data_IF_584577847888
#
_entry.id   IF_584577847888
#
_cell.length_a   1.000
_cell.length_b   1.000
_cell.length_c   1.000
_cell.angle_alpha   90.00
_cell.angle_beta   90.00
_cell.angle_gamma   90.00
#
_symmetry.space_group_name_H-M   'P 1'
#
loop_
_entity.id
_entity.type
_entity.pdbx_description
1 polymer ?
#
# COMPACT_ATOMS: atom_id res chain seq x y z
N UNK A 1 3.72 46.25 -0.81
CA UNK A 1 3.44 45.99 0.27
C UNK A 1 4.48 46.34 1.31
N UNK A 2 3.79 47.07 2.65
CA UNK A 2 4.07 47.15 3.46
C UNK A 2 4.46 46.12 4.82
N UNK A 3 5.83 45.99 5.15
CA UNK A 3 5.79 45.24 6.42
C UNK A 3 4.87 45.24 7.62
N UNK A 4 3.95 44.32 7.77
CA UNK A 4 3.33 44.21 9.20
C UNK A 4 4.34 44.32 9.88
N UNK A 5 4.31 45.82 10.81
CA UNK A 5 4.82 45.71 11.63
C UNK A 5 4.72 45.06 13.50
N UNK A 6 5.38 44.58 13.57
CA UNK A 6 5.56 43.17 14.59
C UNK A 6 4.83 44.19 15.75
N UNK A 7 3.59 43.50 16.51
CA UNK A 7 3.01 44.51 18.07
C UNK A 7 4.63 45.13 19.08
N UNK A 8 4.61 45.57 19.89
CA UNK A 8 6.06 45.46 20.54
C UNK A 8 5.37 45.14 21.18
N UNK A 9 6.37 44.33 21.61
CA UNK A 9 6.59 43.25 23.30
C UNK A 9 6.08 41.81 23.25
N UNK A 10 5.65 41.41 21.70
CA UNK A 10 5.23 39.91 21.63
C UNK A 10 6.17 38.81 21.48
N UNK A 11 6.41 38.11 22.81
CA UNK A 11 7.18 37.01 22.46
C UNK A 11 6.89 35.81 22.33
N UNK A 12 7.46 35.02 21.55
CA UNK A 12 7.01 33.85 20.83
C UNK A 12 7.13 32.93 22.06
N UNK A 13 5.83 31.70 22.00
CA UNK A 13 5.90 30.72 23.54
C UNK A 13 6.79 29.99 23.27
N UNK A 14 7.49 29.95 24.57
CA UNK A 14 9.09 29.15 24.94
C UNK A 14 8.76 27.72 24.42
N UNK A 15 7.73 26.94 24.08
CA UNK A 15 7.13 25.92 24.12
C UNK A 15 6.36 26.00 22.20
N UNK A 16 7.40 25.05 21.44
CA UNK A 16 6.83 24.70 20.28
C UNK A 16 5.99 23.68 20.05
N UNK A 17 5.35 23.70 19.07
CA UNK A 17 4.64 22.24 18.60
C UNK A 17 5.01 21.34 18.42
N UNK A 18 5.21 20.13 18.71
CA UNK A 18 6.33 18.86 18.12
C UNK A 18 6.40 19.06 17.36
N UNK A 19 5.58 19.07 16.08
CA UNK A 19 5.65 19.03 14.83
C UNK A 19 6.80 20.30 14.48
N UNK A 20 6.33 21.34 14.47
CA UNK A 20 7.39 22.48 14.27
C UNK A 20 8.83 21.89 14.80
N UNK A 21 8.80 21.29 16.00
CA UNK A 21 10.44 21.14 17.12
C UNK A 21 11.03 20.42 16.02
N UNK A 22 10.38 19.23 15.24
CA UNK A 22 10.95 18.13 14.45
C UNK A 22 11.44 19.19 13.38
N UNK A 23 10.90 19.59 12.60
CA UNK A 23 11.56 20.87 11.82
C UNK A 23 12.84 21.37 11.89
N UNK A 24 12.25 22.19 12.83
CA UNK A 24 13.78 22.89 13.41
C UNK A 24 14.76 21.91 13.56
N UNK A 25 14.31 20.81 14.15
CA UNK A 25 15.84 19.70 14.77
C UNK A 25 16.40 19.38 13.11
N UNK A 26 15.19 19.39 12.18
CA UNK A 26 15.77 18.73 10.72
C UNK A 26 16.49 20.01 9.91
N UNK A 27 16.29 21.02 10.33
CA UNK A 27 16.78 21.82 9.97
C UNK A 27 18.36 22.47 10.36
N UNK A 28 18.58 22.62 11.64
CA UNK A 28 19.49 22.61 12.47
C UNK A 28 20.60 21.07 12.47
N UNK A 29 20.03 20.11 11.88
CA UNK A 29 20.89 18.96 11.97
C UNK A 29 20.87 18.94 10.05
N UNK A 30 20.62 19.46 9.40
CA UNK A 30 20.97 19.48 8.10
C UNK A 30 19.83 18.15 7.50
N UNK A 31 18.88 17.78 8.50
CA UNK A 31 18.11 16.15 7.71
C UNK A 31 16.95 16.96 6.94
N UNK A 32 17.15 16.48 5.36
CA UNK A 32 15.92 16.48 4.70
C UNK A 32 15.22 16.12 4.82
N UNK A 33 13.93 16.79 4.50
CA UNK A 33 12.55 16.21 4.90
C UNK A 33 11.65 16.06 3.55
N UNK A 34 11.06 15.08 3.42
CA UNK A 34 10.28 14.43 2.37
C UNK A 34 8.99 14.80 1.82
N UNK A 35 8.91 16.23 1.13
CA UNK A 35 7.62 16.94 0.98
C UNK A 35 7.30 16.02 -0.14
N UNK A 36 5.21 16.06 0.07
CA UNK A 36 4.04 15.82 -0.95
C UNK A 36 3.16 17.20 -0.73
N UNK A 37 2.85 17.17 -1.96
CA UNK A 37 1.93 18.65 -2.27
C UNK A 37 0.45 17.72 -2.70
N UNK A 38 -0.40 18.25 -2.33
CA UNK A 38 -2.08 17.59 -2.52
C UNK A 38 -2.30 18.41 -3.91
N UNK A 39 -2.96 17.94 -5.11
CA UNK A 39 -3.57 18.47 -6.48
C UNK A 39 -4.03 19.67 -6.14
N UNK A 40 -4.96 19.98 -4.83
CA UNK A 40 -5.39 21.46 -4.71
C UNK A 40 -4.65 22.41 -4.19
N UNK A 41 -3.25 22.06 -3.96
CA UNK A 41 -2.16 23.00 -3.18
C UNK A 41 -1.33 24.23 -4.63
N UNK A 42 -1.78 25.14 -4.05
CA UNK A 42 -1.20 26.50 -5.06
C UNK A 42 0.43 26.57 -5.14
N UNK A 43 0.73 25.39 -3.94
CA UNK A 43 2.51 25.51 -4.43
C UNK A 43 2.90 24.65 -5.38
N UNK A 44 2.09 23.62 -5.72
CA UNK A 44 2.26 22.31 -6.49
C UNK A 44 2.62 22.96 -8.38
N UNK A 45 3.51 22.59 -8.35
CA UNK A 45 5.01 23.16 -9.23
C UNK A 45 4.20 22.14 -10.43
N UNK A 46 3.78 20.93 -10.35
CA UNK A 46 3.26 20.13 -11.54
C UNK A 46 1.62 19.91 -11.40
N UNK A 47 0.89 20.49 -12.24
CA UNK A 47 -0.61 20.29 -12.25
C UNK A 47 -0.52 18.65 -12.01
N UNK A 48 -1.56 17.95 -11.19
CA UNK A 48 -1.69 16.92 -10.81
C UNK A 48 -3.13 16.57 -11.89
N UNK A 49 -2.75 15.37 -12.72
CA UNK A 49 -3.75 15.08 -13.17
C UNK A 49 -5.24 14.59 -12.45
N UNK A 50 -6.51 14.73 -12.54
CA UNK A 50 -7.73 14.86 -11.49
C UNK A 50 -7.86 13.63 -11.04
N UNK A 51 -7.01 12.23 -11.65
CA UNK A 51 -7.02 11.28 -10.79
C UNK A 51 -5.93 10.92 -9.54
N UNK A 52 -5.77 12.21 -9.20
CA UNK A 52 -4.16 12.16 -8.23
C UNK A 52 -4.26 13.14 -7.48
N UNK A 53 -4.11 12.41 -5.95
CA UNK A 53 -4.09 13.72 -4.76
C UNK A 53 -3.48 14.15 -3.98
N UNK A 54 -2.03 13.43 -4.39
CA UNK A 54 -0.92 14.07 -3.92
C UNK A 54 0.31 13.50 -5.09
N UNK A 55 1.73 14.43 -5.29
CA UNK A 55 2.55 14.32 -5.95
C UNK A 55 3.60 14.60 -4.68
N UNK A 56 4.84 13.78 -4.63
CA UNK A 56 6.03 13.40 -4.23
C UNK A 56 6.69 14.21 -4.80
N UNK A 57 7.23 15.19 -3.84
CA UNK A 57 8.15 16.77 -4.80
C UNK A 57 9.13 15.64 -4.32
N UNK A 58 9.94 15.03 -3.28
CA UNK A 58 11.23 14.45 -2.99
C UNK A 58 11.60 15.19 -1.93
N UNK A 59 13.18 15.43 -1.87
CA UNK A 59 13.58 15.95 -0.52
C UNK A 59 14.21 17.16 -0.44
N UNK A 60 13.80 18.08 0.54
CA UNK A 60 13.91 19.67 0.25
C UNK A 60 15.19 19.92 1.36
N UNK A 61 15.66 20.16 2.58
CA UNK A 61 16.06 21.34 3.19
C UNK A 61 15.72 21.85 3.63
N UNK A 62 16.25 22.74 5.08
CA UNK A 62 14.96 23.33 5.44
C UNK A 62 15.83 24.57 5.10
N UNK A 63 15.62 25.54 4.74
CA UNK A 63 16.99 26.70 4.19
C UNK A 63 16.62 28.05 5.20
N UNK A 64 15.33 28.27 5.32
CA UNK A 64 14.86 29.50 5.58
C UNK A 64 13.93 28.76 6.87
N UNK A 65 13.51 29.38 8.19
CA UNK A 65 12.62 29.40 8.97
C UNK A 65 12.45 30.77 9.67
N UNK A 66 11.30 31.43 9.42
CA UNK A 66 10.32 32.65 10.16
C UNK A 66 9.44 32.71 10.65
N UNK A 67 9.12 33.14 11.95
CA UNK A 67 7.97 33.10 12.90
C UNK A 67 6.94 33.71 13.18
N UNK A 68 6.23 34.34 12.75
CA UNK A 68 4.82 35.32 12.28
C UNK A 68 4.23 35.30 13.42
N UNK A 69 4.22 36.32 14.29
CA UNK A 69 2.86 36.22 15.27
C UNK A 69 1.70 37.06 14.59
N UNK A 70 0.33 36.16 14.50
CA UNK A 70 -0.68 37.06 13.97
C UNK A 70 -1.48 37.87 14.88
N UNK A 71 -1.82 36.81 16.20
CA UNK A 71 -2.74 37.53 17.38
C UNK A 71 -1.78 36.40 18.62
N UNK A 72 -1.93 38.58 19.58
CA UNK A 72 -1.58 37.62 20.54
C UNK A 72 -2.54 38.69 22.02
N UNK A 73 -2.85 37.94 22.27
CA UNK A 73 -4.03 38.63 23.49
C UNK A 73 -3.39 37.95 24.77
N UNK A 74 -2.64 39.46 25.47
CA UNK A 74 -2.03 39.13 26.66
C UNK A 74 -2.94 39.01 27.95
N UNK A 75 -3.13 38.47 28.85
CA UNK A 75 -4.18 38.41 30.10
C UNK A 75 -3.80 39.33 30.98
N UNK A 76 -4.76 40.60 30.98
CA UNK A 76 -3.83 41.71 32.02
C UNK A 76 -4.13 40.84 33.44
N UNK A 77 -4.72 39.90 33.90
CA UNK A 77 -5.28 39.34 35.35
C UNK A 77 -3.69 38.50 35.57
N UNK A 78 -2.65 38.88 34.29
CA UNK A 78 -1.44 37.88 34.87
C UNK A 78 -1.42 36.41 34.45
N UNK A 79 -2.82 35.70 33.87
CA UNK A 79 -2.58 34.50 33.75
C UNK A 79 -2.50 34.01 32.31
N UNK A 80 -1.63 34.58 31.31
CA UNK A 80 -0.29 34.32 30.29
C UNK A 80 -1.35 35.03 29.36
N UNK A 81 -0.29 34.50 28.02
CA UNK A 81 -0.57 35.26 27.00
C UNK A 81 -1.14 34.03 26.03
N UNK A 82 -2.38 34.14 25.14
CA UNK A 82 -2.55 33.30 23.94
C UNK A 82 -2.81 34.47 22.60
N UNK A 83 -2.05 33.38 21.62
CA UNK A 83 -1.92 34.09 20.60
C UNK A 83 -2.18 32.63 19.47
N UNK A 84 -1.94 33.53 18.13
CA UNK A 84 -2.06 32.59 17.01
C UNK A 84 -0.33 32.90 16.20
N UNK A 85 0.10 31.65 16.11
CA UNK A 85 1.47 31.93 15.22
C UNK A 85 1.59 31.08 13.89
N UNK A 86 2.01 31.80 12.89
CA UNK A 86 2.37 31.13 11.75
C UNK A 86 3.61 30.97 11.47
N UNK A 87 4.34 29.99 10.87
CA UNK A 87 5.45 29.14 10.94
C UNK A 87 5.47 29.00 9.20
N UNK A 88 6.84 30.12 8.66
CA UNK A 88 6.93 29.83 7.62
C UNK A 88 8.81 29.16 7.50
N UNK A 89 8.57 28.17 6.39
CA UNK A 89 9.20 27.85 6.07
C UNK A 89 10.16 27.98 4.78
N UNK A 90 11.28 28.26 4.13
CA UNK A 90 12.13 28.12 3.21
C UNK A 90 12.80 26.55 2.98
N UNK A 91 12.06 26.10 1.62
CA UNK A 91 12.65 24.97 1.48
C UNK A 91 13.00 25.30 -0.14
N UNK A 92 14.57 24.42 0.35
CA UNK A 92 15.62 24.32 -0.54
C UNK A 92 15.26 22.92 -1.35
N UNK A 93 15.56 22.63 -2.63
CA UNK A 93 15.58 21.31 -3.18
C UNK A 93 16.82 20.49 -2.93
N UNK A 94 17.06 19.63 -2.22
CA UNK A 94 18.18 18.30 -1.72
C UNK A 94 18.47 17.25 -2.89
N UNK A 95 19.43 17.76 -3.74
CA UNK A 95 20.24 16.59 -4.51
C UNK A 95 20.56 15.42 -4.33
N UNK A 96 19.62 14.65 -4.67
CA UNK A 96 19.84 12.89 -4.13
C UNK A 96 19.14 12.82 -3.13
N UNK A 97 18.59 11.16 -2.71
CA UNK A 97 18.08 10.96 -1.67
C UNK A 97 16.72 10.34 -2.94
N UNK A 98 16.34 10.94 -3.88
CA UNK A 98 15.68 10.09 -4.68
C UNK A 98 15.49 8.65 -5.58
N UNK A 99 17.27 8.31 -5.22
CA UNK A 99 17.39 7.18 -5.90
C UNK A 99 16.94 5.70 -5.11
N UNK A 100 16.64 6.29 -3.74
CA UNK A 100 15.50 5.14 -2.91
C UNK A 100 14.18 4.83 -3.00
N UNK A 101 13.03 6.24 -3.43
CA UNK A 101 12.08 6.36 -3.85
C UNK A 101 12.33 5.47 -5.53
N UNK A 102 13.54 5.35 -6.33
CA UNK A 102 13.72 5.30 -7.65
C UNK A 102 14.19 3.71 -7.40
N UNK A 103 14.41 2.99 -6.39
CA UNK A 103 15.06 2.17 -6.02
C UNK A 103 14.98 0.95 -6.97
N UNK A 104 15.89 0.46 -8.01
CA UNK A 104 16.34 -0.59 -8.43
C UNK A 104 16.80 -1.23 -8.08
N UNK A 105 16.22 -2.23 -7.47
CA UNK A 105 16.94 -3.64 -7.19
C UNK A 105 17.33 -4.82 -7.91
N UNK A 106 18.03 -4.16 -9.25
CA UNK A 106 18.47 -4.46 -10.19
C UNK A 106 19.86 -4.78 -10.09
N UNK A 107 20.39 -5.11 -8.67
CA UNK A 107 21.95 -5.39 -8.23
C UNK A 107 22.17 -6.70 -8.76
N UNK A 108 20.92 -7.35 -8.95
CA UNK A 108 20.87 -9.15 -9.60
C UNK A 108 20.21 -9.44 -10.42
N UNK A 109 19.41 -8.50 -11.20
CA UNK A 109 19.09 -8.82 -12.83
C UNK A 109 20.10 -8.43 -13.51
N UNK A 110 21.02 -9.51 -14.01
CA UNK A 110 21.65 -9.32 -15.87
C UNK A 110 20.41 -8.81 -16.95
N UNK A 111 20.80 -7.67 -16.58
CA UNK A 111 20.26 -6.62 -17.67
C UNK A 111 20.30 -7.56 -18.90
N UNK A 112 19.19 -8.31 -19.42
CA UNK A 112 18.97 -8.70 -20.81
C UNK A 112 19.76 -7.64 -21.61
N UNK A 113 20.80 -7.97 -22.15
CA UNK A 113 21.25 -7.19 -22.97
C UNK A 113 20.48 -6.83 -24.29
N UNK A 114 19.86 -5.50 -24.03
CA UNK A 114 18.58 -4.98 -25.40
C UNK A 114 20.09 -4.43 -26.20
N UNK A 115 20.22 -5.31 -26.86
CA UNK A 115 21.18 -4.90 -28.33
C UNK A 115 20.73 -4.11 -29.33
N UNK A 116 20.48 -2.86 -29.01
CA UNK A 116 20.06 -1.77 -29.28
C UNK A 116 20.54 -0.33 -28.52
N UNK A 117 21.46 0.48 -28.94
CA UNK A 117 22.44 1.29 -28.33
C UNK A 117 21.76 2.75 -27.60
N UNK A 118 20.39 2.38 -27.04
CA UNK A 118 20.28 3.96 -26.52
C UNK A 118 21.15 4.11 -25.26
N UNK A 119 21.78 5.24 -25.23
CA UNK A 119 22.60 5.35 -24.09
C UNK A 119 21.41 5.43 -23.04
N UNK A 120 21.38 5.19 -21.95
CA UNK A 120 20.92 5.57 -20.76
C UNK A 120 21.09 6.79 -20.44
N UNK A 121 20.46 7.48 -20.53
CA UNK A 121 20.16 8.77 -20.48
C UNK A 121 20.23 9.23 -18.84
N UNK A 122 21.66 10.11 -18.20
CA UNK A 122 21.65 10.38 -16.51
C UNK A 122 20.99 10.91 -16.39
N UNK A 123 20.15 10.26 -15.45
CA UNK A 123 19.30 11.42 -14.78
C UNK A 123 20.40 12.41 -14.20
N UNK A 124 19.43 13.71 -14.29
CA UNK A 124 20.03 15.17 -13.98
C UNK A 124 19.19 15.09 -12.26
N UNK A 125 19.69 14.45 -11.40
CA UNK A 125 19.56 14.49 -9.57
C UNK A 125 19.80 15.86 -9.35
N UNK A 126 20.71 16.82 -9.84
CA UNK A 126 20.93 17.99 -9.62
C UNK A 126 19.69 19.26 -9.30
N UNK A 127 18.41 18.80 -10.12
CA UNK A 127 17.57 19.84 -10.44
C UNK A 127 16.35 18.71 -10.04
N UNK A 128 14.95 19.54 -9.43
CA UNK A 128 14.00 18.69 -8.87
C UNK A 128 13.28 18.06 -10.58
N UNK A 129 12.91 16.85 -10.82
CA UNK A 129 11.97 16.16 -11.57
C UNK A 129 11.31 16.88 -12.44
N UNK A 130 10.39 17.95 -11.81
CA UNK A 130 9.32 18.49 -12.57
C UNK A 130 10.37 19.84 -13.12
N UNK A 131 11.13 20.26 -12.50
CA UNK A 131 12.03 21.24 -14.10
C UNK A 131 11.47 20.79 -15.36
N UNK A 132 11.36 20.85 -16.32
CA UNK A 132 10.93 20.13 -17.57
C UNK A 132 12.19 19.74 -18.05
N UNK A 133 13.37 18.72 -18.36
CA UNK A 133 14.42 18.85 -18.81
C UNK A 133 14.44 20.12 -20.19
N UNK A 134 14.88 21.51 -19.40
CA UNK A 134 15.11 22.24 -20.63
C UNK A 134 15.72 21.87 -21.92
N UNK A 135 15.03 21.73 -22.94
CA UNK A 135 15.41 21.23 -24.18
C UNK A 135 16.28 22.33 -24.45
N UNK A 136 17.47 21.46 -24.81
CA UNK A 136 18.91 22.15 -24.73
C UNK A 136 18.65 22.75 -26.33
N UNK A 137 17.97 23.90 -26.27
CA UNK A 137 17.65 24.61 -27.46
C UNK A 137 19.32 24.99 -28.14
N UNK A 138 19.40 24.40 -29.02
CA UNK A 138 20.31 23.73 -30.20
C UNK A 138 20.86 25.62 -30.47
N UNK A 139 21.00 26.58 -29.25
CA UNK A 139 21.43 27.85 -29.76
C UNK A 139 22.70 27.70 -30.15
N UNK A 140 22.33 28.51 -31.73
CA UNK A 140 23.42 28.01 -32.93
C UNK A 140 24.58 29.32 -32.47
N UNK A 141 25.76 28.95 -31.56
CA UNK A 141 26.57 29.68 -31.06
C UNK A 141 26.94 31.05 -31.60
N UNK A 142 26.12 32.28 -30.73
CA UNK A 142 26.56 33.61 -31.27
C UNK A 142 28.19 33.75 -30.64
N UNK A 143 28.86 34.21 -32.00
CA UNK A 143 30.17 34.41 -31.20
C UNK A 143 30.70 34.89 -30.35
N UNK A 144 31.83 34.27 -29.35
CA UNK A 144 32.86 34.40 -28.96
C UNK A 144 32.61 35.57 -28.20
N UNK A 145 31.58 36.54 -27.50
CA UNK A 145 32.12 37.74 -26.31
C UNK A 145 32.65 37.14 -25.23
N UNK A 146 34.39 38.21 -25.54
CA UNK A 146 34.70 38.10 -23.95
C UNK A 146 34.15 38.10 -22.60
N UNK A 147 33.91 36.85 -22.05
CA UNK A 147 32.95 37.26 -20.43
C UNK A 147 34.43 37.79 -19.59
N UNK A 148 33.97 38.68 -18.65
CA UNK A 148 34.85 39.26 -18.06
C UNK A 148 34.71 38.48 -17.14
N UNK A 149 36.21 39.03 -16.22
CA UNK A 149 37.00 37.87 -15.36
C UNK A 149 36.36 37.98 -13.98
N UNK A 150 35.41 38.89 -13.79
CA UNK A 150 34.81 39.42 -12.89
C UNK A 150 33.29 38.52 -12.73
N UNK A 151 32.73 37.47 -13.59
CA UNK A 151 32.05 36.92 -13.24
C UNK A 151 32.42 35.55 -12.69
N UNK A 152 33.32 34.76 -13.40
CA UNK A 152 34.07 33.89 -13.07
C UNK A 152 34.86 33.72 -11.43
N UNK A 153 35.27 34.86 -11.05
CA UNK A 153 35.23 34.67 -9.65
C UNK A 153 33.98 35.04 -8.83
N UNK A 154 32.99 35.45 -8.90
CA UNK A 154 31.83 35.24 -8.03
C UNK A 154 31.54 33.91 -8.23
N UNK A 155 31.38 33.01 -9.22
CA UNK A 155 30.94 32.65 -9.32
C UNK A 155 31.56 30.74 -8.57
N UNK A 156 33.32 31.19 -8.57
CA UNK A 156 34.24 30.49 -7.90
C UNK A 156 34.00 30.68 -6.35
N UNK A 157 33.85 31.71 -5.92
CA UNK A 157 33.05 32.19 -4.82
C UNK A 157 32.05 31.34 -4.02
N UNK A 158 30.88 31.33 -4.80
CA UNK A 158 29.92 30.40 -4.48
C UNK A 158 29.53 29.14 -4.43
N UNK A 159 30.68 28.64 -5.32
CA UNK A 159 31.20 27.08 -5.33
C UNK A 159 31.68 26.92 -4.39
N UNK A 160 32.63 27.29 -3.73
CA UNK A 160 33.06 27.07 -2.86
C UNK A 160 32.69 27.51 -1.57
N UNK A 161 32.14 28.40 -1.22
CA UNK A 161 30.72 28.54 -0.07
C UNK A 161 30.26 27.22 0.39
N UNK A 162 29.38 26.51 -1.10
CA UNK A 162 28.69 25.34 -0.85
C UNK A 162 29.00 24.28 -0.96
N UNK A 163 30.75 24.00 -1.22
CA UNK A 163 31.78 22.88 -1.24
C UNK A 163 31.74 22.79 0.21
N UNK A 164 32.47 24.22 1.20
CA UNK A 164 33.24 24.20 2.31
C UNK A 164 31.91 23.52 3.27
N UNK A 165 30.49 24.00 2.89
CA UNK A 165 28.68 23.62 4.00
C UNK A 165 28.73 22.08 3.82
N UNK A 166 29.02 21.90 2.44
CA UNK A 166 28.98 20.08 2.38
C UNK A 166 30.39 19.40 2.85
N UNK A 167 31.30 19.48 3.13
CA UNK A 167 32.63 19.10 3.44
C UNK A 167 32.35 19.31 4.96
N UNK A 168 31.70 20.13 5.79
CA UNK A 168 31.31 20.20 7.20
C UNK A 168 30.91 19.25 7.40
N UNK A 169 29.86 18.82 6.46
CA UNK A 169 28.63 17.29 7.31
C UNK A 169 28.68 16.52 6.44
N UNK A 170 29.68 15.22 6.54
CA UNK A 170 29.83 13.55 5.50
C UNK A 170 28.59 13.53 5.33
N UNK A 171 28.00 12.99 4.30
CA UNK A 171 26.72 12.06 4.20
C UNK A 171 26.30 12.11 5.01
N UNK A 172 25.51 12.11 5.88
CA UNK A 172 24.53 11.07 6.79
C UNK A 172 24.22 10.01 6.01
N UNK A 173 24.29 8.69 6.57
CA UNK A 173 23.27 7.71 6.02
C UNK A 173 21.64 8.02 6.58
N UNK A 174 20.93 8.83 5.27
CA UNK A 174 19.99 9.71 5.59
C UNK A 174 18.71 8.96 5.95
N UNK A 175 18.42 7.40 5.38
CA UNK A 175 18.04 6.20 6.17
C UNK A 175 17.94 6.51 7.38
N UNK A 176 18.67 6.55 8.38
CA UNK A 176 18.20 6.41 9.81
C UNK A 176 17.50 7.71 10.14
N UNK A 177 17.70 8.77 9.83
CA UNK A 177 17.28 10.47 10.39
C UNK A 177 15.84 10.30 9.56
N UNK A 178 15.24 9.80 8.80
CA UNK A 178 13.74 10.22 8.01
C UNK A 178 12.48 10.20 9.22
N UNK A 179 12.20 11.50 9.44
CA UNK A 179 10.95 12.12 9.54
C UNK A 179 9.93 12.11 8.43
N UNK A 180 9.12 11.18 8.42
CA UNK A 180 8.16 10.95 7.17
C UNK A 180 6.73 11.08 8.31
N UNK A 181 6.25 12.12 7.73
CA UNK A 181 4.88 12.30 8.41
C UNK A 181 3.48 11.38 7.41
N UNK A 182 4.15 10.83 6.74
CA UNK A 182 3.24 9.78 5.84
C UNK A 182 3.46 9.23 6.55
N UNK A 183 1.89 8.35 7.11
CA UNK A 183 2.08 7.05 7.51
C UNK A 183 2.40 5.95 6.88
N UNK A 184 3.54 5.25 7.70
CA UNK A 184 4.60 4.23 6.86
C UNK A 184 3.89 3.05 6.36
N UNK A 185 2.39 3.04 6.66
CA UNK A 185 1.54 2.25 6.14
C UNK A 185 1.29 2.34 4.50
N UNK A 186 1.28 3.44 4.67
CA UNK A 186 0.81 3.77 2.48
C UNK A 186 2.14 4.05 2.24
N UNK A 187 3.34 3.21 2.75
CA UNK A 187 4.49 2.70 1.81
C UNK A 187 4.70 1.38 2.23
N UNK A 188 4.45 0.94 2.92
CA UNK A 188 4.67 -0.36 3.22
C UNK A 188 4.83 -1.49 2.41
N UNK A 189 5.69 -2.24 1.96
CA UNK A 189 5.65 -3.10 1.02
C UNK A 189 5.13 -4.62 1.52
N UNK A 190 4.28 -5.50 0.74
CA UNK A 190 3.55 -6.41 1.30
C UNK A 190 4.62 -7.83 1.99
N UNK A 191 5.63 -6.89 3.10
CA UNK A 191 6.03 -7.97 4.01
C UNK A 191 4.96 -8.37 4.84
N UNK A 192 5.43 -9.60 5.48
CA UNK A 192 4.61 -10.58 6.40
C UNK A 192 3.99 -9.77 7.86
N UNK A 193 4.09 -8.13 7.80
CA UNK A 193 4.27 -7.54 9.00
C UNK A 193 2.53 -7.40 9.15
N UNK A 194 2.61 -6.64 10.57
CA UNK A 194 1.27 -6.96 11.36
C UNK A 194 0.45 -5.71 10.54
N UNK A 195 0.49 -5.16 9.58
CA UNK A 195 -0.58 -4.05 8.98
C UNK A 195 -0.69 -4.32 7.21
N UNK A 196 -1.60 -4.46 7.16
CA UNK A 196 -2.27 -4.42 5.42
C UNK A 196 -2.00 -3.13 4.79
N UNK A 197 -0.83 -2.82 3.84
CA UNK A 197 -0.58 -1.37 3.78
C UNK A 197 -2.23 -0.75 3.19
N UNK A 198 -2.31 0.54 2.99
CA UNK A 198 -3.17 1.41 2.99
C UNK A 198 -2.74 2.41 1.65
N UNK A 199 -1.78 1.71 0.87
CA UNK A 199 -1.12 2.41 -0.04
C UNK A 199 0.00 1.32 -0.81
N UNK A 200 0.42 1.72 -1.83
CA UNK A 200 1.34 1.71 -1.98
C UNK A 200 2.36 2.48 -3.24
N UNK A 201 3.16 2.32 -3.30
CA UNK A 201 4.19 3.30 -4.73
C UNK A 201 4.38 2.39 -5.81
N UNK A 202 4.00 3.00 -7.37
CA UNK A 202 4.23 2.22 -8.17
C UNK A 202 5.25 2.91 -9.10
N UNK A 203 5.83 2.40 -8.91
CA UNK A 203 7.73 2.61 -9.63
C UNK A 203 7.47 2.86 -11.43
N UNK A 204 6.76 2.40 -12.08
CA UNK A 204 6.01 3.00 -13.90
C UNK A 204 6.04 4.26 -13.79
N UNK A 205 5.44 4.83 -12.39
CA UNK A 205 4.46 6.26 -13.00
C UNK A 205 5.10 6.95 -11.78
N UNK A 206 5.92 6.35 -10.72
CA UNK A 206 6.05 7.06 -9.44
C UNK A 206 5.20 7.73 -8.09
N UNK A 207 3.79 6.92 -8.52
CA UNK A 207 2.51 7.27 -7.64
C UNK A 207 2.39 6.57 -6.58
N UNK A 208 1.93 7.07 -5.65
CA UNK A 208 1.35 6.41 -4.48
C UNK A 208 -0.10 6.30 -5.15
N UNK A 209 -0.91 4.67 -4.89
CA UNK A 209 -1.82 4.28 -5.15
C UNK A 209 -2.77 3.71 -3.44
N UNK A 210 -3.63 3.83 -3.91
CA UNK A 210 -4.23 3.48 -2.52
C UNK A 210 -4.33 1.73 -2.43
N UNK A 211 -4.52 1.09 -1.53
CA UNK A 211 -4.86 -0.21 -1.37
C UNK A 211 -5.80 -0.92 -1.95
N UNK A 212 -6.47 -0.96 -3.17
CA UNK A 212 -7.90 -1.22 -3.41
C UNK A 212 -8.29 -2.92 -3.84
N UNK A 213 -7.14 -3.35 -3.94
CA UNK A 213 -7.18 -4.51 -4.23
C UNK A 213 -6.30 -5.69 -3.05
N UNK A 214 -6.95 -7.18 -2.53
CA UNK A 214 -6.36 -7.83 -1.86
C UNK A 214 -4.72 -8.42 -2.22
N UNK A 215 -3.95 -8.34 -1.48
CA UNK A 215 -2.38 -8.92 -2.26
C UNK A 215 -2.16 -8.11 -3.83
N UNK A 216 -2.66 -7.54 -4.35
CA UNK A 216 -2.82 -6.80 -5.83
C UNK A 216 -2.24 -5.60 -5.88
N UNK A 217 -0.99 -5.35 -6.70
CA UNK A 217 -0.53 -3.84 -6.83
C UNK A 217 -0.61 -3.19 -8.23
N UNK A 218 -2.02 -3.08 -8.67
CA UNK A 218 -2.24 -2.54 -9.69
C UNK A 218 -2.38 -1.29 -10.09
N UNK A 219 -1.59 -0.69 -11.33
CA UNK A 219 -1.62 0.88 -11.07
C UNK A 219 -2.77 1.15 -12.19
N UNK A 220 -3.43 2.24 -11.97
CA UNK A 220 -4.79 2.20 -12.94
C UNK A 220 -4.50 4.00 -13.13
N UNK A 221 -3.17 4.50 -13.18
CA UNK A 221 -3.12 5.37 -14.23
C UNK A 221 -3.43 5.25 -15.43
N UNK A 222 -3.40 6.22 -16.14
CA UNK A 222 -3.22 6.37 -17.50
C UNK A 222 -2.15 6.17 -18.37
N UNK A 223 -1.14 7.01 -17.27
CA UNK A 223 0.30 6.38 -17.80
C UNK A 223 0.48 4.61 -17.72
N UNK A 224 0.15 3.60 -16.99
CA UNK A 224 0.44 2.52 -16.49
C UNK A 224 -0.78 1.63 -17.45
N UNK A 225 -1.73 1.91 -17.99
CA UNK A 225 -2.66 1.38 -18.56
C UNK A 225 -2.30 0.77 -19.73
N UNK A 226 -1.40 1.40 -20.27
CA UNK A 226 -0.94 0.95 -21.65
C UNK A 226 0.42 -0.13 -21.64
N UNK A 227 0.70 0.10 -20.48
CA UNK A 227 1.44 -1.46 -20.43
C UNK A 227 1.28 -1.95 -20.79
N UNK A 228 1.12 -3.17 -21.07
CA UNK A 228 0.43 -4.55 -21.64
C UNK A 228 0.16 -4.93 -20.14
N UNK A 229 -0.98 -5.35 -19.44
CA UNK A 229 -0.62 -5.68 -17.56
C UNK A 229 -0.68 -7.08 -17.49
N UNK A 230 0.85 -7.65 -17.89
CA UNK A 230 0.63 -9.25 -18.38
C UNK A 230 1.13 -10.28 -16.92
N UNK A 231 1.67 -9.04 -15.50
CA UNK A 231 1.76 -9.65 -14.45
C UNK A 231 1.92 -8.69 -13.33
N UNK A 232 0.81 -8.13 -12.66
CA UNK A 232 0.98 -7.84 -11.44
C UNK A 232 0.42 -8.33 -11.06
N UNK A 233 1.23 -9.75 -10.90
CA UNK A 233 0.17 -11.23 -9.93
C UNK A 233 0.69 -10.88 -8.57
N UNK A 234 -0.59 -11.30 -7.98
CA UNK A 234 -0.76 -10.89 -6.34
C UNK A 234 0.61 -11.52 -5.55
N UNK A 235 0.90 -11.07 -4.40
CA UNK A 235 1.78 -11.13 -3.59
C UNK A 235 1.15 -12.60 -2.59
N UNK A 236 1.49 -13.33 -2.77
CA UNK A 236 0.93 -14.75 -2.12
C UNK A 236 1.62 -14.84 -1.11
N UNK A 237 1.04 -14.94 0.41
CA UNK A 237 1.32 -15.91 1.49
C UNK A 237 0.71 -17.19 1.74
N UNK A 238 1.86 -18.12 2.18
CA UNK A 238 0.98 -19.64 2.30
C UNK A 238 0.20 -19.47 3.53
N UNK A 239 -0.28 -20.68 3.84
CA UNK A 239 -1.62 -20.20 5.00
C UNK A 239 -1.13 -20.56 5.95
N UNK A 240 -0.07 -21.23 6.23
CA UNK A 240 0.55 -21.22 7.68
C UNK A 240 1.25 -19.98 8.19
N UNK A 241 1.10 -19.09 7.04
CA UNK A 241 1.95 -17.22 7.75
C UNK A 241 0.49 -16.57 7.75
N UNK A 242 -0.70 -16.96 7.69
CA UNK A 242 -1.87 -15.78 7.33
C UNK A 242 -2.64 -16.90 8.95
N UNK A 243 -2.59 -17.49 9.32
CA UNK A 243 -2.78 -18.21 10.51
C UNK A 243 -2.66 -17.81 11.57
N UNK A 244 -3.42 -17.33 12.61
CA UNK A 244 -2.61 -17.42 13.93
C UNK A 244 -1.42 -18.76 14.89
N UNK A 245 -0.63 -18.35 14.70
CA UNK A 245 0.36 -18.80 15.42
C UNK A 245 -0.30 -20.06 16.41
N UNK A 246 -0.80 -19.63 16.92
CA UNK A 246 -1.95 -20.57 18.30
C UNK A 246 -3.07 -21.56 17.21
N UNK A 247 -3.20 -21.31 15.96
CA UNK A 247 -4.15 -22.12 14.98
C UNK A 247 -3.41 -22.79 14.08
N UNK A 248 -2.21 -23.01 13.97
CA UNK A 248 -1.22 -23.69 13.13
C UNK A 248 -0.82 -25.32 13.92
N UNK A 249 -1.42 -25.70 14.73
CA UNK A 249 -1.56 -26.62 15.56
C UNK A 249 -2.46 -27.58 15.48
N UNK A 250 -2.19 -28.82 15.26
CA UNK A 250 -3.13 -29.89 14.79
C UNK A 250 -4.75 -29.60 16.04
N UNK A 251 -6.02 -29.73 15.41
CA UNK A 251 -6.74 -29.75 15.80
C UNK A 251 -7.78 -30.95 15.92
N UNK A 252 -8.22 -31.88 17.31
CA UNK A 252 -8.96 -33.12 16.83
C UNK A 252 -10.36 -32.82 16.71
N UNK A 253 -10.71 -32.22 16.94
CA UNK A 253 -12.03 -31.58 16.64
C UNK A 253 -12.30 -30.12 17.08
N UNK A 254 -13.10 -29.82 16.19
CA UNK A 254 -13.66 -28.36 16.14
C UNK A 254 -14.63 -27.83 17.04
N UNK A 255 -13.68 -26.25 17.26
CA UNK A 255 -14.37 -25.90 17.96
C UNK A 255 -16.41 -25.73 18.23
N UNK A 256 -16.88 -26.36 19.01
CA UNK A 256 -18.32 -26.53 19.25
C UNK A 256 -19.17 -25.83 20.29
N UNK A 257 -19.64 -24.76 19.85
CA UNK A 257 -20.34 -23.85 20.70
C UNK A 257 -21.58 -24.25 20.46
N UNK A 258 -22.11 -25.26 19.70
CA UNK A 258 -23.34 -25.62 19.22
C UNK A 258 -24.13 -26.19 20.83
N UNK A 259 -25.79 -25.55 20.71
CA UNK A 259 -26.22 -25.77 21.76
C UNK A 259 -26.68 -27.14 21.52
N UNK A 260 -27.01 -28.35 22.62
CA UNK A 260 -27.04 -29.47 23.38
C UNK A 260 -28.24 -29.91 22.56
N UNK A 261 -29.39 -29.06 21.97
CA UNK A 261 -30.84 -29.50 20.86
C UNK A 261 -29.93 -29.67 19.91
N UNK A 262 -29.38 -29.56 19.33
CA UNK A 262 -28.63 -29.43 17.97
C UNK A 262 -27.91 -30.59 17.62
N UNK A 263 -29.23 -32.04 16.74
CA UNK A 263 -28.12 -33.66 17.01
C UNK A 263 -26.77 -33.03 15.79
N UNK A 264 -26.19 -34.12 16.21
CA UNK A 264 -24.64 -34.10 16.05
C UNK A 264 -24.21 -35.26 15.46
N UNK A 265 -23.77 -35.84 14.21
CA UNK A 265 -23.38 -37.18 13.79
C UNK A 265 -22.01 -36.80 13.20
N UNK A 266 -21.35 -37.87 13.62
CA UNK A 266 -19.79 -37.30 13.47
C UNK A 266 -19.51 -38.86 12.57
N UNK A 267 -18.76 -38.34 11.45
CA UNK A 267 -17.94 -39.68 10.81
C UNK A 267 -16.67 -39.62 10.54
N UNK A 268 -15.45 -39.83 10.38
CA UNK A 268 -14.22 -40.42 9.99
C UNK A 268 -14.04 -41.42 9.11
N UNK A 269 -13.24 -40.56 8.28
CA UNK A 269 -12.53 -41.33 6.94
C UNK A 269 -11.41 -41.99 6.71
N UNK A 270 -11.13 -42.69 5.82
CA UNK A 270 -10.06 -43.75 5.83
C UNK A 270 -8.93 -42.38 5.27
N UNK A 271 -8.82 -41.34 4.88
CA UNK A 271 -8.22 -40.89 4.59
C UNK A 271 -7.47 -39.58 6.03
N UNK A 272 -8.06 -39.80 6.88
CA UNK A 272 -8.34 -38.97 8.07
C UNK A 272 -9.09 -37.62 8.39
N UNK A 273 -9.80 -37.48 7.38
CA UNK A 273 -10.74 -36.61 7.20
C UNK A 273 -11.92 -37.15 8.06
N UNK A 274 -12.65 -35.79 8.62
CA UNK A 274 -13.78 -35.86 9.58
C UNK A 274 -14.71 -35.21 9.08
N UNK A 275 -16.12 -35.46 9.38
CA UNK A 275 -17.15 -34.84 8.89
C UNK A 275 -18.31 -34.95 10.35
N UNK A 276 -18.52 -33.62 10.00
CA UNK A 276 -19.70 -33.21 11.76
C UNK A 276 -20.84 -32.47 10.74
N UNK A 277 -21.88 -33.37 10.90
CA UNK A 277 -23.18 -32.85 10.48
C UNK A 277 -24.59 -32.49 11.19
N UNK A 278 -24.41 -31.55 11.55
CA UNK A 278 -25.80 -30.67 12.65
C UNK A 278 -26.83 -30.99 11.53
N UNK A 279 -27.64 -31.44 12.98
CA UNK A 279 -29.29 -31.88 12.26
C UNK A 279 -29.94 -30.53 13.22
N UNK A 280 -30.48 -28.83 12.84
CA UNK A 280 -31.81 -28.22 13.68
C UNK A 280 -32.68 -28.68 13.34
N UNK A 281 -33.66 -27.70 13.63
CA UNK A 281 -35.33 -27.76 13.08
C UNK A 281 -35.60 -27.58 11.96
N UNK A 282 -36.62 -28.23 11.81
CA UNK A 282 -37.34 -28.17 10.09
C UNK A 282 -35.99 -29.07 9.66
N UNK A 283 -35.57 -30.01 9.85
CA UNK A 283 -34.88 -30.93 8.89
C UNK A 283 -33.28 -30.24 8.50
N UNK A 284 -33.57 -28.89 8.59
CA UNK A 284 -31.75 -27.95 7.77
C UNK A 284 -30.65 -29.02 8.29
N UNK A 285 -29.75 -29.46 7.42
CA UNK A 285 -28.40 -29.92 8.03
C UNK A 285 -27.50 -29.06 7.40
N UNK A 286 -26.63 -28.91 8.49
CA UNK A 286 -25.05 -28.31 8.26
C UNK A 286 -23.84 -29.19 8.40
N UNK A 287 -23.37 -29.63 7.14
CA UNK A 287 -22.29 -30.45 7.12
C UNK A 287 -20.63 -29.57 6.84
N UNK A 288 -20.06 -29.75 8.79
CA UNK A 288 -18.88 -29.19 8.78
C UNK A 288 -17.68 -29.95 8.52
N UNK A 289 -17.05 -30.29 6.92
CA UNK A 289 -15.91 -31.14 6.36
C UNK A 289 -14.88 -30.72 7.28
N UNK A 290 -13.91 -31.21 7.91
CA UNK A 290 -13.37 -30.57 9.07
C UNK A 290 -11.37 -31.80 8.50
N UNK A 291 -10.49 -31.28 8.61
CA UNK A 291 -9.25 -31.76 8.08
C UNK A 291 -8.46 -31.80 9.45
N UNK A 292 -8.60 -30.88 10.64
CA UNK A 292 -8.27 -31.16 11.73
C UNK A 292 -6.90 -30.53 11.64
N UNK A 293 -6.40 -29.26 11.01
CA UNK A 293 -4.73 -28.86 10.37
C UNK A 293 -3.77 -29.52 10.25
N UNK A 294 -4.09 -30.97 9.71
CA UNK A 294 -3.29 -31.34 9.58
C UNK A 294 -2.32 -31.21 8.05
N UNK A 295 -1.30 -30.80 7.87
CA UNK A 295 -0.92 -30.56 7.21
C UNK A 295 -0.54 -31.66 5.72
N UNK A 296 -0.94 -32.64 5.73
CA UNK A 296 -0.88 -33.65 4.98
C UNK A 296 -2.23 -33.80 4.21
N UNK A 297 -3.48 -33.00 4.26
CA UNK A 297 -5.20 -32.60 4.29
C UNK A 297 -5.10 -31.48 3.55
N UNK A 298 -4.01 -30.52 3.78
CA UNK A 298 -4.23 -29.09 3.35
C UNK A 298 -3.42 -28.51 2.27
N UNK A 299 -2.07 -29.64 1.26
CA UNK A 299 -1.81 -29.07 -0.33
C UNK A 299 -3.12 -28.68 -1.24
N UNK A 300 -3.95 -29.12 -0.63
CA UNK A 300 -5.14 -28.51 -1.84
C UNK A 300 -5.68 -27.48 -1.72
N UNK A 301 -5.37 -26.81 -0.22
CA UNK A 301 -6.20 -25.45 0.31
C UNK A 301 -5.47 -24.45 0.09
N UNK A 302 -3.92 -24.96 0.36
CA UNK A 302 -2.25 -24.05 0.53
C UNK A 302 -2.28 -23.43 -1.21
N UNK A 303 -2.28 -24.48 -2.08
CA UNK A 303 -2.27 -24.23 -3.70
C UNK A 303 -3.13 -23.58 -3.86
N UNK A 304 -4.64 -23.54 -3.59
CA UNK A 304 -5.71 -22.80 -3.88
C UNK A 304 -6.13 -21.49 -3.51
N UNK A 305 -5.09 -21.26 -2.04
CA UNK A 305 -5.18 -19.88 -1.63
C UNK A 305 -3.94 -19.12 -2.08
N UNK A 306 -2.29 -19.63 -2.44
CA UNK A 306 -1.84 -19.13 -3.52
C UNK A 306 -2.84 -18.74 -4.73
N UNK A 307 -2.93 -19.79 -5.51
CA UNK A 307 -3.58 -19.36 -7.00
C UNK A 307 -4.65 -18.79 -6.35
N UNK A 308 -5.59 -18.01 -5.54
CA UNK A 308 -6.63 -17.16 -5.71
C UNK A 308 -6.07 -15.78 -5.66
N UNK A 309 -4.75 -15.78 -4.47
CA UNK A 309 -3.82 -15.00 -4.23
C UNK A 309 -3.34 -14.00 -5.53
N UNK A 310 -3.02 -14.96 -5.99
CA UNK A 310 -2.51 -14.43 -7.65
C UNK A 310 -3.22 -14.22 -8.64
N UNK A 311 -4.32 -14.63 -8.76
CA UNK A 311 -4.69 -14.41 -9.69
C UNK A 311 -6.53 -14.12 -9.67
N UNK A 312 -7.45 -13.86 -8.41
CA UNK A 312 -8.32 -13.31 -8.20
C UNK A 312 -8.40 -12.24 -7.90
N UNK A 313 -8.16 -10.86 -8.37
CA UNK A 313 -8.70 -9.52 -8.25
C UNK A 313 -9.76 -9.54 -7.26
N UNK A 314 -9.42 -9.69 -5.72
CA UNK A 314 -10.68 -9.01 -5.07
C UNK A 314 -10.67 -7.33 -4.46
N UNK A 315 -11.69 -6.90 -4.95
CA UNK A 315 -11.74 -5.28 -4.42
C UNK A 315 -12.67 -5.21 -3.71
N UNK A 316 -12.49 -4.11 -2.95
CA UNK A 316 -12.95 -3.65 -1.55
C UNK A 316 -14.32 -2.61 -2.68
N UNK A 317 -15.98 -2.81 -2.32
CA UNK A 317 -16.46 -2.06 -2.92
C UNK A 317 -16.69 -0.74 -1.96
N UNK A 318 -16.54 -0.33 -0.82
CA UNK A 318 -15.74 0.70 -0.11
C UNK A 318 -14.34 0.53 0.63
N UNK A 319 -13.76 1.93 0.25
CA UNK A 319 -12.48 2.25 0.63
C UNK A 319 -12.18 1.84 2.18
N UNK A 320 -13.69 2.09 2.85
CA UNK A 320 -13.38 1.79 4.24
C UNK A 320 -13.97 0.77 4.56
N UNK A 321 -14.04 -0.09 3.99
CA UNK A 321 -15.28 -1.42 3.98
C UNK A 321 -13.55 -2.47 4.67
N UNK A 322 -13.97 -3.47 5.58
CA UNK A 322 -12.80 -4.17 5.75
C UNK A 322 -12.68 -5.48 4.73
N UNK A 323 -14.06 -5.88 3.99
CA UNK A 323 -13.92 -6.86 2.87
C UNK A 323 -13.23 -6.28 1.79
N UNK A 324 -12.54 -7.37 1.15
CA UNK A 324 -12.19 -7.88 -0.19
C UNK A 324 -13.40 -8.51 -0.66
N UNK A 325 -13.98 -8.29 -1.55
CA UNK A 325 -14.89 -9.58 -2.52
C UNK A 325 -14.73 -9.91 -3.86
N UNK A 326 -15.30 -10.77 -4.09
CA UNK A 326 -15.05 -11.21 -5.97
C UNK A 326 -15.96 -12.42 -5.78
N UNK A 327 -17.20 -11.54 -6.69
CA UNK A 327 -18.41 -13.02 -6.81
C UNK A 327 -18.58 -13.53 -8.42
N UNK A 328 -18.54 -14.38 -8.41
CA UNK A 328 -19.12 -15.06 -9.41
C UNK A 328 -20.29 -15.91 -10.09
N UNK A 329 -21.37 -15.83 -10.77
CA UNK A 329 -22.57 -16.91 -10.88
C UNK A 329 -22.13 -17.90 -11.91
N UNK A 330 -22.15 -18.96 -11.03
CA UNK A 330 -22.05 -20.21 -12.27
C UNK A 330 -23.57 -20.89 -13.06
N UNK A 331 -23.41 -20.79 -14.46
CA UNK A 331 -24.54 -21.46 -15.16
C UNK A 331 -24.68 -22.92 -15.33
N UNK A 332 -25.90 -23.09 -15.26
CA UNK A 332 -25.93 -24.18 -15.92
C UNK A 332 -26.57 -24.70 -17.42
N UNK A 333 -25.49 -25.73 -17.62
CA UNK A 333 -26.32 -25.93 -19.15
C UNK A 333 -27.36 -27.00 -19.28
N UNK A 334 -28.14 -26.69 -19.32
CA UNK A 334 -29.72 -27.08 -18.94
C UNK A 334 -29.50 -28.15 -20.25
N UNK A 335 -28.82 -28.27 -21.36
CA UNK A 335 -29.43 -28.72 -22.69
C UNK A 335 -28.64 -30.39 -22.37
N UNK A 336 -27.80 -30.52 -21.38
CA UNK A 336 -27.06 -32.21 -21.03
C UNK A 336 -27.42 -32.53 -20.07
N UNK A 337 -27.50 -33.86 -20.01
CA UNK A 337 -27.80 -34.81 -18.68
C UNK A 337 -26.78 -35.90 -18.58
N UNK A 338 -25.46 -35.98 -17.50
CA UNK A 338 -25.67 -34.56 -16.67
C UNK A 338 -25.18 -33.90 -16.80
N UNK A 339 -26.48 -32.69 -16.25
CA UNK A 339 -26.07 -30.95 -16.32
C UNK A 339 -24.43 -30.71 -16.16
N UNK A 340 -23.88 -29.73 -17.11
CA UNK A 340 -22.54 -29.73 -17.13
C UNK A 340 -22.35 -28.11 -16.23
N UNK A 341 -21.75 -27.46 -15.43
CA UNK A 341 -21.29 -26.60 -14.93
C UNK A 341 -20.65 -25.75 -16.17
N UNK A 342 -21.24 -23.97 -16.17
CA UNK A 342 -20.55 -23.54 -17.65
C UNK A 342 -20.15 -22.42 -16.73
N UNK A 343 -19.18 -22.56 -16.46
CA UNK A 343 -18.38 -20.53 -15.81
C UNK A 343 -18.76 -19.68 -17.17
N UNK A 344 -18.64 -18.19 -16.50
CA UNK A 344 -18.56 -17.50 -17.02
C UNK A 344 -17.23 -17.34 -18.03
N UNK A 345 -16.96 -16.41 -19.50
CA UNK A 345 -15.72 -16.25 -19.63
C UNK A 345 -14.97 -15.31 -19.03
N UNK A 346 -13.77 -15.43 -18.74
CA UNK A 346 -13.08 -14.19 -17.90
C UNK A 346 -13.15 -14.62 -16.35
N UNK A 347 -13.55 -15.60 -16.10
CA UNK A 347 -13.11 -16.18 -14.56
C UNK A 347 -12.20 -17.15 -14.25
N UNK A 348 -11.56 -16.82 -13.99
CA UNK A 348 -9.81 -17.22 -13.46
C UNK A 348 -10.07 -18.99 -13.05
N UNK A 349 -9.26 -19.11 -13.82
CA UNK A 349 -9.16 -20.95 -13.32
C UNK A 349 -8.52 -21.46 -12.38
N UNK A 350 -7.91 -20.97 -11.22
CA UNK A 350 -8.81 -21.54 -10.02
C UNK A 350 -9.67 -21.07 -9.29
N UNK A 351 -10.95 -20.25 -10.17
CA UNK A 351 -11.94 -20.32 -9.25
C UNK A 351 -12.95 -21.56 -9.80
N UNK A 352 -12.40 -21.82 -10.93
CA UNK A 352 -12.91 -23.21 -11.97
C UNK A 352 -12.59 -24.15 -11.26
N UNK A 353 -10.95 -24.44 -10.98
CA UNK A 353 -10.61 -25.66 -10.00
C UNK A 353 -11.72 -25.32 -8.74
N UNK A 354 -10.97 -24.61 -7.75
CA UNK A 354 -12.42 -24.49 -7.00
C UNK A 354 -13.41 -24.82 -6.76
N UNK A 355 -14.42 -24.85 -7.55
CA UNK A 355 -15.79 -25.04 -8.23
C UNK A 355 -15.77 -26.40 -7.91
N UNK A 356 -15.17 -27.00 -8.74
CA UNK A 356 -14.52 -28.86 -9.28
C UNK A 356 -14.64 -29.48 -7.89
N UNK A 357 -13.15 -29.08 -7.45
CA UNK A 357 -12.66 -29.29 -5.99
C UNK A 357 -13.79 -29.34 -4.88
N UNK A 358 -14.59 -28.20 -4.50
CA UNK A 358 -16.07 -28.18 -4.03
C UNK A 358 -16.67 -29.13 -3.78
N UNK A 359 -16.95 -29.15 -5.04
CA UNK A 359 -18.14 -30.46 -5.65
C UNK A 359 -17.71 -31.65 -5.60
N UNK A 360 -16.69 -32.09 -5.48
CA UNK A 360 -15.94 -33.35 -5.27
C UNK A 360 -16.23 -33.87 -4.15
N UNK A 361 -15.32 -32.27 -2.88
CA UNK A 361 -15.51 -32.77 -1.89
C UNK A 361 -16.79 -33.04 -0.97
N UNK A 362 -17.59 -32.37 -1.65
CA UNK A 362 -19.30 -32.38 -0.95
C UNK A 362 -20.01 -33.43 -1.36
N UNK A 363 -19.89 -33.93 -2.74
CA UNK A 363 -19.85 -35.27 -2.85
C UNK A 363 -19.34 -36.44 -1.84
N UNK A 364 -18.00 -36.63 -1.89
CA UNK A 364 -17.53 -37.59 -1.36
C UNK A 364 -17.92 -37.96 0.11
N UNK A 365 -17.59 -36.50 0.52
CA UNK A 365 -17.72 -36.34 2.26
C UNK A 365 -18.72 -36.10 3.08
N UNK A 366 -19.33 -35.02 1.75
CA UNK A 366 -20.98 -34.90 2.12
C UNK A 366 -22.22 -35.44 1.74
N UNK A 367 -21.99 -36.73 1.12
CA UNK A 367 -22.71 -37.95 0.96
C UNK A 367 -24.00 -37.12 0.15
N UNK A 368 -24.01 -35.81 -0.80
CA UNK A 368 -24.42 -35.67 -1.63
C UNK A 368 -24.67 -35.51 -2.92
N UNK A 369 -25.63 -36.78 -3.28
CA UNK A 369 -25.38 -36.74 -4.98
C UNK A 369 -25.29 -35.77 -5.77
N UNK A 370 -24.37 -35.25 -6.71
CA UNK A 370 -24.09 -34.28 -7.48
C UNK A 370 -24.67 -32.88 -6.86
N UNK A 371 -23.81 -32.37 -6.09
CA UNK A 371 -23.96 -31.36 -5.29
C UNK A 371 -23.78 -30.12 -6.37
N UNK A 372 -24.73 -28.66 -6.28
CA UNK A 372 -24.29 -27.89 -7.49
C UNK A 372 -24.55 -26.83 -6.86
N UNK A 373 -23.56 -25.62 -7.23
CA UNK A 373 -23.35 -24.13 -7.29
C UNK A 373 -24.34 -23.27 -7.93
N UNK A 374 -25.03 -22.09 -7.14
CA UNK A 374 -25.41 -21.51 -7.96
C UNK A 374 -24.64 -20.08 -8.21
N UNK A 375 -23.74 -20.23 -7.06
CA UNK A 375 -21.96 -18.84 -7.53
C UNK A 375 -21.42 -19.02 -6.51
N UNK A 376 -20.27 -18.55 -6.79
CA UNK A 376 -18.92 -18.89 -5.53
C UNK A 376 -18.84 -17.07 -5.53
N UNK A 377 -18.33 -17.06 -3.65
CA UNK A 377 -17.95 -15.98 -3.37
C UNK A 377 -16.55 -16.02 -2.87
N UNK A 378 -15.70 -15.43 -2.99
CA UNK A 378 -14.36 -15.00 -2.45
C UNK A 378 -14.17 -13.65 -1.43
N UNK A 379 -13.98 -13.75 -0.24
CA UNK A 379 -13.82 -13.13 0.59
C UNK A 379 -12.60 -12.94 1.48
N UNK A 380 -11.96 -11.89 1.34
CA UNK A 380 -11.03 -11.85 2.41
C UNK A 380 -11.16 -10.54 3.18
N UNK A 381 -10.33 -9.97 4.58
CA UNK A 381 -10.35 -9.21 5.41
C UNK A 381 -8.92 -9.00 5.86
N UNK A 382 -8.39 -7.93 6.72
CA UNK A 382 -7.21 -7.68 6.76
C UNK A 382 -7.35 -6.90 8.05
N UNK A 383 -8.43 -6.84 8.66
CA UNK A 383 -8.48 -6.54 9.59
C UNK A 383 -9.55 -7.04 11.29
N UNK A 384 -9.06 -7.86 12.40
CA UNK A 384 -10.01 -8.01 12.80
C UNK A 384 -11.07 -7.37 13.57
N UNK A 385 -12.06 -7.51 12.87
CA UNK A 385 -13.27 -6.87 13.01
C UNK A 385 -13.60 -6.63 14.59
N UNK A 386 -13.21 -5.61 15.43
CA UNK A 386 -13.90 -5.55 16.49
C UNK A 386 -15.55 -5.56 16.82
N UNK A 387 -16.22 -6.12 15.87
CA UNK A 387 -17.96 -5.68 15.20
C UNK A 387 -18.22 -7.19 16.33
N UNK A 388 -19.07 -6.64 17.51
CA UNK A 388 -19.88 -7.48 18.52
C UNK A 388 -21.17 -7.99 17.77
N UNK A 389 -21.34 -8.19 16.45
CA UNK A 389 -23.09 -8.66 15.88
C UNK A 389 -22.73 -9.19 14.61
N UNK A 390 -21.38 -9.79 14.04
CA UNK A 390 -21.72 -10.63 12.74
C UNK A 390 -21.30 -11.89 13.47
N UNK A 391 -21.73 -13.37 13.03
CA UNK A 391 -21.67 -14.39 13.47
C UNK A 391 -20.28 -15.28 14.38
N UNK A 392 -20.39 -16.03 15.24
CA UNK A 392 -19.29 -16.24 16.27
C UNK A 392 -18.40 -17.21 15.97
N UNK A 393 -17.75 -17.05 14.81
CA UNK A 393 -16.92 -18.27 14.07
C UNK A 393 -15.36 -17.70 13.44
N UNK A 394 -15.45 -16.25 13.31
CA UNK A 394 -14.03 -15.81 12.69
C UNK A 394 -13.20 -15.46 13.95
N UNK A 395 -12.40 -15.92 14.06
CA UNK A 395 -10.84 -15.72 15.02
C UNK A 395 -9.72 -15.50 14.50
N UNK A 396 -8.88 -13.85 14.24
CA UNK A 396 -7.68 -13.60 14.28
C UNK A 396 -7.14 -13.62 13.00
N UNK A 397 -6.32 -12.25 12.62
CA UNK A 397 -5.67 -12.32 11.59
C UNK A 397 -6.05 -12.87 10.11
N UNK A 398 -5.79 -12.55 8.79
CA UNK A 398 -6.36 -11.94 7.44
C UNK A 398 -6.58 -13.58 7.23
N UNK A 399 -7.84 -13.61 6.77
CA UNK A 399 -8.83 -15.07 6.40
C UNK A 399 -9.29 -14.97 5.07
N UNK A 400 -9.26 -15.67 4.05
CA UNK A 400 -9.83 -15.80 2.75
C UNK A 400 -10.87 -16.60 3.62
N UNK A 401 -12.75 -16.66 2.93
CA UNK A 401 -13.44 -17.26 2.96
C UNK A 401 -13.90 -17.44 1.35
N UNK A 402 -14.63 -18.57 1.05
CA UNK A 402 -15.31 -19.13 -0.09
C UNK A 402 -16.57 -19.38 0.54
N UNK A 403 -17.46 -18.25 0.03
CA UNK A 403 -19.10 -18.85 0.20
C UNK A 403 -19.31 -19.26 -1.12
N UNK A 404 -20.18 -20.56 -0.60
CA UNK A 404 -20.51 -21.20 -1.99
C UNK A 404 -22.31 -21.41 -1.52
N UNK A 405 -22.91 -20.81 -2.72
CA UNK A 405 -25.10 -20.86 -2.37
C UNK A 405 -25.54 -21.07 -3.47
#
# INVERSE_FOLDING_TARGET
MGEPSQPPGATAPTQRPPDVQVLLDAQELLVPVLIWCSSGCHINPCPTPSEYGYTCLGYFFISELHEEIIECEVDDTGGGARGLIRWHFGLEWAPGGEEFLLDNPAGNATQPAVSGGAKAVALDISRPWWTGSRETETDTAPAVGKHSQAEEEEEAEVVTMVTEKVAKHPPRDIRLHYYSHIPLDLLAHFEPSEFFPRGWFCRQCGMINTQTLFRHQICRSSACKTSSSESALGKPDPLFKLRDVYSSSTVFRPLHNVSHHIGLEEATWDTGMKTYMYTFKEGVKVLHIFTGNKEELQGHADAFLEDIQRHVMLSREDASGPFFTYATKIGIATDRDPPIPTLPGGVPQCIARAYLYLANVTEWYGQLERPWFGQISVLAWTTTGTRKRVSPLISERQALFVDVT
#
